data_IF_500606337935
#
_entry.id   IF_500606337935
#
_cell.length_a   1.000
_cell.length_b   1.000
_cell.length_c   1.000
_cell.angle_alpha   90.00
_cell.angle_beta   90.00
_cell.angle_gamma   90.00
#
_symmetry.space_group_name_H-M   'P 1'
#
loop_
_entity.id
_entity.type
_entity.pdbx_description
1 polymer ?
#
# COMPACT_ATOMS: atom_id res chain seq x y z
N UNK A 1 0.13 28.14 12.10
CA UNK A 1 0.48 26.43 12.24
C UNK A 1 0.83 26.61 10.51
N UNK A 2 2.15 26.82 10.85
CA UNK A 2 3.31 26.64 9.49
C UNK A 2 3.17 25.73 8.86
N UNK A 3 2.40 25.64 7.47
CA UNK A 3 2.31 24.27 6.72
C UNK A 3 4.09 24.39 6.31
N UNK A 4 4.51 22.98 6.57
CA UNK A 4 5.99 22.42 5.95
C UNK A 4 6.39 22.79 4.36
N UNK A 5 7.34 23.76 4.61
CA UNK A 5 7.47 24.29 2.96
C UNK A 5 7.97 22.94 1.98
N UNK A 6 7.61 21.56 1.56
CA UNK A 6 8.14 20.39 1.40
C UNK A 6 9.30 20.82 0.62
N UNK A 7 9.57 21.58 -0.14
CA UNK A 7 11.14 21.87 -1.09
C UNK A 7 12.03 21.35 -0.54
N UNK A 8 12.21 22.24 0.79
CA UNK A 8 13.63 21.74 1.32
C UNK A 8 13.78 20.78 2.48
N UNK A 9 12.69 20.38 2.72
CA UNK A 9 12.86 19.31 3.72
C UNK A 9 12.96 18.41 3.15
N UNK A 10 12.55 17.88 2.03
CA UNK A 10 12.31 16.42 1.02
C UNK A 10 13.50 15.76 0.29
N UNK A 11 14.46 16.90 0.38
CA UNK A 11 15.36 16.93 -0.83
C UNK A 11 16.60 16.30 -0.74
N UNK A 12 17.06 15.41 0.36
CA UNK A 12 17.58 15.08 0.73
C UNK A 12 17.15 13.31 0.64
N UNK A 13 16.27 13.19 0.30
CA UNK A 13 15.12 11.80 -0.46
C UNK A 13 15.48 11.67 -1.65
N UNK A 14 16.26 10.79 -2.14
CA UNK A 14 16.34 10.18 -3.05
C UNK A 14 15.04 9.68 -3.84
N UNK A 15 13.91 9.35 -3.60
CA UNK A 15 13.02 8.57 -3.63
C UNK A 15 12.22 8.88 -2.13
N UNK A 16 11.12 9.36 -2.73
CA UNK A 16 9.68 9.11 -2.19
C UNK A 16 8.91 8.07 -2.45
N UNK A 17 8.90 6.73 -1.58
CA UNK A 17 7.38 5.97 -1.82
C UNK A 17 6.42 6.28 -1.19
N UNK A 18 5.16 5.07 -2.23
CA UNK A 18 4.17 4.91 -1.62
C UNK A 18 3.75 3.62 -1.35
N UNK A 19 3.19 3.11 -0.55
CA UNK A 19 3.41 1.46 -0.50
C UNK A 19 1.38 1.09 0.10
N UNK A 20 0.76 1.13 -0.72
CA UNK A 20 -0.55 0.56 -0.93
C UNK A 20 -1.02 -0.53 -0.80
N UNK A 21 -1.35 -1.16 0.47
CA UNK A 21 -1.93 -2.64 0.75
C UNK A 21 -3.38 -2.79 0.66
N UNK A 22 -3.43 -4.20 0.84
CA UNK A 22 -5.33 -4.42 0.77
C UNK A 22 -5.98 -3.73 1.70
N UNK A 23 -7.52 -4.11 1.90
CA UNK A 23 -8.74 -3.58 2.55
C UNK A 23 -9.76 -3.56 2.24
N UNK A 24 -10.29 -3.70 0.78
CA UNK A 24 -11.68 -3.35 0.03
C UNK A 24 -11.86 -1.77 0.23
N UNK A 25 -13.17 -1.64 0.76
CA UNK A 25 -13.38 -0.48 0.70
C UNK A 25 -12.80 0.21 1.66
N UNK A 26 -11.62 -0.15 2.54
CA UNK A 26 -10.57 0.71 2.99
C UNK A 26 -9.68 1.52 2.24
N UNK A 27 -9.62 1.05 0.84
CA UNK A 27 -8.91 1.60 0.34
C UNK A 27 -9.39 3.31 -0.08
N UNK A 28 -10.69 3.77 0.31
CA UNK A 28 -10.74 4.87 0.47
C UNK A 28 -10.14 5.71 1.39
N UNK A 29 -9.60 4.96 2.49
CA UNK A 29 -8.48 5.85 3.45
C UNK A 29 -7.18 6.29 2.83
N UNK A 30 -7.13 4.83 2.09
CA UNK A 30 -5.64 5.14 0.80
C UNK A 30 -5.62 6.67 0.23
N UNK A 31 -6.91 6.89 -0.49
CA UNK A 31 -7.04 7.54 -1.71
C UNK A 31 -7.22 9.55 -0.94
N UNK A 32 -7.72 8.88 0.10
CA UNK A 32 -7.83 10.38 0.93
C UNK A 32 -6.49 10.91 1.81
N UNK A 33 -5.61 9.73 2.32
CA UNK A 33 -4.38 9.91 2.46
C UNK A 33 -3.40 10.56 1.64
N UNK A 34 -3.56 10.23 0.12
CA UNK A 34 -2.31 10.25 -0.99
C UNK A 34 -3.06 11.94 -1.37
N UNK A 35 -4.50 12.32 -1.17
CA UNK A 35 -5.61 13.38 -1.56
C UNK A 35 -3.87 14.64 -0.85
N UNK A 36 -4.19 14.47 0.65
CA UNK A 36 -3.15 15.32 1.60
C UNK A 36 -1.75 15.11 1.35
N UNK A 37 -1.28 14.21 0.70
CA UNK A 37 0.31 14.39 0.68
C UNK A 37 0.41 14.98 -1.24
N UNK A 38 -0.63 15.22 -2.06
CA UNK A 38 -0.45 15.84 -3.05
C UNK A 38 -0.85 17.52 -2.66
N UNK A 39 -1.79 17.48 -1.90
CA UNK A 39 -2.29 19.21 -1.58
C UNK A 39 -0.89 19.52 -0.72
N UNK A 40 -0.15 18.93 0.12
CA UNK A 40 1.15 18.97 0.82
C UNK A 40 2.25 19.41 -0.08
N UNK A 41 2.04 19.38 -1.33
CA UNK A 41 3.30 18.96 -2.25
C UNK A 41 4.29 18.17 -2.12
N UNK A 42 3.81 16.65 -1.83
CA UNK A 42 4.22 15.61 -1.45
C UNK A 42 4.55 14.83 -2.55
N UNK A 43 5.14 14.18 -3.64
CA UNK A 43 4.93 13.70 -4.70
C UNK A 43 5.54 12.15 -4.78
N UNK A 44 4.96 11.05 -4.49
CA UNK A 44 5.65 10.08 -4.57
C UNK A 44 6.23 9.46 -6.38
N UNK A 45 7.57 9.18 -6.28
CA UNK A 45 7.70 8.70 -7.66
C UNK A 45 8.22 7.16 -8.03
N UNK A 46 7.94 6.76 -6.85
CA UNK A 46 7.64 5.40 -6.52
C UNK A 46 6.40 4.62 -5.95
N UNK A 47 5.60 3.76 -5.56
CA UNK A 47 4.67 3.58 -5.63
C UNK A 47 4.19 1.46 -5.90
N UNK A 48 4.53 1.46 -4.49
CA UNK A 48 3.86 -0.53 -4.58
C UNK A 48 2.88 -1.01 -4.28
N UNK A 49 2.04 -1.01 -4.69
CA UNK A 49 0.37 -1.44 -4.43
C UNK A 49 0.39 -3.04 -4.54
N UNK A 50 -0.82 -3.59 -3.86
CA UNK A 50 -2.11 -4.58 -3.68
C UNK A 50 -3.14 -4.34 -3.52
N UNK A 51 -4.18 -5.77 -4.33
CA UNK A 51 -5.49 -5.55 -3.72
C UNK A 51 -5.90 -4.17 -4.27
N UNK A 52 -7.14 -3.35 -3.47
CA UNK A 52 -7.68 -2.12 -4.07
C UNK A 52 -6.51 -1.08 -4.41
N UNK A 53 -5.29 -1.45 -3.55
CA UNK A 53 -3.98 -0.47 -3.03
C UNK A 53 -3.78 0.01 -5.21
N UNK A 54 -3.53 -1.72 -5.52
CA UNK A 54 -3.15 -1.58 -7.12
C UNK A 54 -4.09 -0.58 -7.77
N UNK A 55 -5.71 -0.63 -7.51
CA UNK A 55 -6.09 0.70 -8.16
C UNK A 55 -5.83 1.61 -7.89
N UNK A 56 -5.78 2.08 -6.57
CA UNK A 56 -5.39 3.69 -6.31
C UNK A 56 -3.97 4.11 -6.89
N UNK A 57 -3.53 3.33 -6.83
CA UNK A 57 -1.71 3.41 -7.77
C UNK A 57 -1.88 3.41 -8.61
N UNK A 58 -2.53 2.53 -9.32
CA UNK A 58 -2.58 2.72 -11.22
C UNK A 58 -3.31 4.22 -11.43
N UNK A 59 -4.47 4.95 -11.06
CA UNK A 59 -4.90 5.74 -11.21
C UNK A 59 -3.72 6.78 -11.02
N UNK A 60 -3.27 7.07 -9.70
CA UNK A 60 -2.04 7.83 -9.41
C UNK A 60 -0.95 8.15 -10.61
N UNK A 61 -0.84 6.79 -10.76
CA UNK A 61 0.24 7.03 -11.67
C UNK A 61 -0.07 7.23 -12.81
N UNK A 62 -1.35 6.53 -13.49
CA UNK A 62 -2.25 7.33 -15.26
C UNK A 62 -2.40 8.46 -14.89
N UNK A 63 -2.08 9.28 -14.04
CA UNK A 63 -3.19 10.87 -14.12
C UNK A 63 -2.27 11.84 -14.08
N UNK A 64 -2.18 13.00 -14.95
CA UNK A 64 -1.79 14.03 -14.77
C UNK A 64 -1.59 14.39 -13.20
N UNK A 65 -0.76 15.40 -12.65
CA UNK A 65 -0.21 15.61 -11.22
C UNK A 65 -1.72 16.49 -10.54
N UNK A 66 -2.38 17.06 -11.19
CA UNK A 66 -3.82 18.04 -10.84
C UNK A 66 -5.46 17.08 -11.00
N UNK A 67 -5.11 16.14 -12.04
CA UNK A 67 -6.21 15.05 -12.08
C UNK A 67 -6.39 14.15 -11.05
N UNK A 68 -5.08 13.71 -10.75
CA UNK A 68 -5.18 11.77 -9.14
C UNK A 68 -6.17 11.90 -8.76
N UNK A 69 -5.97 13.42 -7.92
CA UNK A 69 -7.24 13.74 -6.50
C UNK A 69 -8.83 13.75 -7.10
N UNK A 70 -8.76 14.07 -8.59
CA UNK A 70 -10.06 13.73 -9.20
C UNK A 70 -10.38 12.20 -9.63
N UNK A 71 -9.36 11.57 -10.47
CA UNK A 71 -9.87 10.33 -10.73
C UNK A 71 -10.05 8.99 -9.87
N UNK A 72 -9.20 9.60 -8.77
CA UNK A 72 -9.55 9.05 -7.25
C UNK A 72 -11.00 8.89 -6.87
N UNK A 73 -11.21 10.12 -6.72
CA UNK A 73 -12.91 10.45 -6.18
C UNK A 73 -13.70 10.54 -7.34
N UNK A 74 -13.88 9.85 -8.36
CA UNK A 74 -14.59 9.54 -9.76
C UNK A 74 -14.80 8.13 -9.16
N UNK A 75 -13.66 7.33 -9.27
CA UNK A 75 -13.52 5.77 -9.13
C UNK A 75 -14.54 5.39 -7.81
N UNK A 76 -14.17 6.25 -7.01
CA UNK A 76 -14.42 5.71 -5.52
C UNK A 76 -16.31 6.05 -5.42
N UNK A 77 -16.74 7.05 -6.49
CA UNK A 77 -17.92 7.57 -6.13
C UNK A 77 -18.73 6.38 -6.89
N UNK A 78 -17.78 5.85 -8.67
CA UNK A 78 -18.93 5.02 -9.04
C UNK A 78 -18.45 3.91 -8.01
N UNK A 79 -17.38 3.05 -7.38
CA UNK A 79 -17.70 2.15 -6.86
C UNK A 79 -18.87 2.12 -5.73
N UNK A 80 -19.30 2.94 -5.52
CA UNK A 80 -20.39 3.39 -4.61
C UNK A 80 -21.25 3.07 -5.10
N UNK A 81 -21.78 3.35 -6.34
CA UNK A 81 -22.88 3.38 -7.22
C UNK A 81 -23.31 1.87 -7.72
N UNK A 82 -21.82 1.23 -8.15
CA UNK A 82 -22.13 -0.01 -8.50
C UNK A 82 -22.53 -1.05 -7.05
N UNK A 83 -21.74 -0.84 -5.80
CA UNK A 83 -22.52 -1.54 -4.44
C UNK A 83 -24.09 -1.17 -4.29
N UNK A 84 -23.99 0.10 -4.64
CA UNK A 84 -25.76 0.42 -3.93
C UNK A 84 -26.79 -0.41 -5.09
N UNK A 85 -26.13 -0.20 -6.68
CA UNK A 85 -27.11 -1.12 -7.25
C UNK A 85 -27.40 -2.27 -7.38
N UNK A 86 -26.12 -3.35 -7.06
CA UNK A 86 -26.05 -4.67 -6.30
C UNK A 86 -26.96 -5.00 -5.20
N UNK A 87 -26.77 -4.22 -4.00
CA UNK A 87 -27.77 -4.28 -3.18
C UNK A 87 -29.21 -4.07 -3.44
N UNK A 88 -29.64 -3.38 -3.88
CA UNK A 88 -31.11 -2.73 -4.34
C UNK A 88 -31.63 -3.96 -5.50
N UNK A 89 -30.79 -4.98 -6.43
CA UNK A 89 -30.34 -6.13 -6.88
C UNK A 89 -31.11 -7.46 -6.24
N UNK A 90 -30.87 -7.46 -5.28
CA UNK A 90 -31.11 -8.27 -4.08
C UNK A 90 -31.04 -8.09 -2.69
N UNK A 91 -32.00 -7.85 -2.15
CA UNK A 91 -32.89 -7.16 -0.60
C UNK A 91 -32.74 -8.65 0.12
N UNK A 92 -33.27 -9.72 -0.55
CA UNK A 92 -33.17 -11.10 0.19
C UNK A 92 -32.13 -11.38 0.36
N UNK A 93 -31.00 -11.37 0.08
CA UNK A 93 -29.76 -11.85 0.13
C UNK A 93 -28.90 -10.65 1.48
N UNK A 94 -29.21 -9.45 1.36
CA UNK A 94 -29.10 -8.95 2.70
C UNK A 94 -29.94 -9.36 3.71
N UNK A 95 -31.17 -9.33 3.50
CA UNK A 95 -31.88 -10.02 4.99
C UNK A 95 -31.06 -11.26 5.49
N UNK A 96 -31.14 -12.83 4.28
CA UNK A 96 -29.71 -13.84 4.62
C UNK A 96 -28.70 -13.65 5.67
N UNK A 97 -27.68 -12.67 4.80
CA UNK A 97 -26.60 -12.31 5.45
C UNK A 97 -26.53 -11.48 6.99
N UNK A 98 -27.92 -11.04 7.22
CA UNK A 98 -28.49 -10.59 8.59
C UNK A 98 -28.81 -11.19 9.33
N UNK A 99 -29.74 -12.25 8.91
CA UNK A 99 -30.03 -13.50 10.02
C UNK A 99 -29.28 -14.22 10.24
N UNK A 100 -27.62 -14.63 9.07
CA UNK A 100 -26.82 -15.03 9.73
C UNK A 100 -26.25 -14.67 10.76
N UNK A 101 -26.06 -13.27 10.71
CA UNK A 101 -25.63 -12.79 11.76
C UNK A 101 -26.27 -12.35 13.37
N UNK A 102 -27.52 -12.67 12.93
CA UNK A 102 -28.34 -13.46 14.34
C UNK A 102 -27.70 -14.23 15.69
N UNK A 103 -27.88 -13.83 17.21
CA UNK A 103 -27.01 -14.11 17.99
C UNK A 103 -27.28 -15.36 18.09
N UNK A 104 -28.41 -16.31 17.52
CA UNK A 104 -27.59 -17.53 17.77
C UNK A 104 -27.06 -18.00 17.08
N UNK A 105 -26.40 -17.60 15.78
CA UNK A 105 -25.27 -18.25 15.34
C UNK A 105 -23.86 -17.84 15.65
N UNK A 106 -23.66 -17.66 16.04
CA UNK A 106 -21.86 -17.90 16.58
C UNK A 106 -21.23 -18.13 15.69
N UNK A 107 -20.49 -16.92 14.77
CA UNK A 107 -19.51 -17.45 13.57
C UNK A 107 -18.73 -17.60 14.30
N UNK A 108 -17.87 -18.71 13.94
CA UNK A 108 -16.50 -18.98 14.31
C UNK A 108 -15.68 -17.94 13.73
N UNK A 109 -14.63 -17.18 14.68
CA UNK A 109 -13.64 -16.07 14.97
C UNK A 109 -13.53 -16.49 13.79
N UNK A 110 -13.40 -15.46 13.11
CA UNK A 110 -12.53 -15.03 11.48
C UNK A 110 -13.25 -15.17 10.17
N UNK A 111 -15.01 -16.09 10.30
CA UNK A 111 -15.66 -16.25 9.27
C UNK A 111 -16.23 -15.30 8.57
N UNK A 112 -15.59 -14.51 7.66
CA UNK A 112 -16.69 -13.28 6.75
C UNK A 112 -17.28 -13.99 5.66
N UNK A 113 -18.78 -13.59 5.24
CA UNK A 113 -19.42 -13.91 4.58
C UNK A 113 -18.34 -13.79 3.30
N UNK A 114 -17.75 -14.38 2.28
CA UNK A 114 -17.18 -13.64 0.94
C UNK A 114 -18.56 -13.98 0.06
N UNK A 115 -19.15 -12.64 -0.86
CA UNK A 115 -20.32 -12.49 -1.63
C UNK A 115 -20.18 -13.53 -2.91
N UNK A 116 -21.37 -14.86 -2.99
CA UNK A 116 -21.08 -15.31 -4.25
C UNK A 116 -20.76 -14.61 -5.64
N UNK A 117 -21.51 -13.69 -5.55
CA UNK A 117 -21.08 -12.29 -6.58
C UNK A 117 -20.33 -11.21 -6.52
N UNK A 118 -19.59 -10.89 -7.64
CA UNK A 118 -18.61 -9.36 -7.24
C UNK A 118 -19.15 -8.52 -7.53
N UNK A 119 -19.19 -7.47 -6.19
CA UNK A 119 -19.89 -5.96 -6.15
C UNK A 119 -19.81 -5.62 -7.44
N UNK A 120 -18.81 -5.46 -7.98
CA UNK A 120 -18.64 -5.30 -9.18
C UNK A 120 -18.20 -6.27 -10.43
N UNK A 121 -18.91 -6.81 -11.44
CA UNK A 121 -18.30 -7.42 -12.30
C UNK A 121 -16.79 -7.34 -13.39
N UNK A 122 -16.11 -7.59 -13.59
CA UNK A 122 -15.00 -8.18 -13.69
C UNK A 122 -14.76 -7.10 -14.86
N UNK A 123 -15.53 -7.21 -15.83
CA UNK A 123 -15.75 -6.45 -17.23
C UNK A 123 -16.25 -4.94 -17.19
N UNK A 124 -16.76 -4.64 -16.01
CA UNK A 124 -17.15 -2.81 -15.34
C UNK A 124 -16.11 -2.42 -15.08
N UNK A 125 -15.20 -3.44 -14.22
CA UNK A 125 -14.50 -2.82 -13.57
C UNK A 125 -13.26 -2.68 -14.35
N UNK A 126 -13.04 -3.41 -15.46
CA UNK A 126 -11.75 -3.19 -16.34
C UNK A 126 -12.52 -1.86 -17.31
N UNK A 127 -13.79 -2.00 -17.36
CA UNK A 127 -14.00 -0.35 -18.30
C UNK A 127 -13.70 0.27 -17.46
N UNK A 128 -14.20 0.50 -16.17
CA UNK A 128 -13.88 1.95 -15.16
C UNK A 128 -12.13 1.89 -15.10
N UNK A 129 -11.50 0.90 -14.93
CA UNK A 129 -10.09 0.96 -15.53
C UNK A 129 -9.62 1.97 -16.57
N UNK A 130 -10.40 1.50 -17.65
CA UNK A 130 -10.01 2.06 -18.67
C UNK A 130 -10.14 3.56 -18.58
N UNK A 131 -11.71 4.20 -17.84
CA UNK A 131 -12.10 5.46 -18.10
C UNK A 131 -10.84 6.30 -16.75
N UNK A 132 -10.59 5.73 -15.99
CA UNK A 132 -9.65 6.45 -14.74
C UNK A 132 -8.48 6.39 -15.13
N UNK A 133 -7.80 5.50 -15.80
CA UNK A 133 -5.96 5.23 -15.69
C UNK A 133 -5.82 5.64 -17.30
N UNK A 134 -4.79 6.31 -17.25
CA UNK A 134 -4.31 5.88 -18.76
C UNK A 134 -2.90 5.22 -18.51
N UNK A 135 -3.03 4.29 -19.03
CA UNK A 135 -1.86 3.00 -18.87
C UNK A 135 -0.85 3.32 -20.25
N UNK A 136 -0.99 4.82 -21.11
CA UNK A 136 0.32 4.89 -21.30
C UNK A 136 1.22 5.75 -20.77
N UNK A 137 0.04 6.70 -20.22
CA UNK A 137 0.98 6.85 -19.04
C UNK A 137 1.50 7.09 -17.83
N UNK A 138 1.37 5.28 -17.61
CA UNK A 138 1.89 4.43 -16.53
C UNK A 138 3.07 3.78 -17.42
N UNK A 139 2.73 3.39 -18.56
CA UNK A 139 4.13 2.75 -19.19
C UNK A 139 5.27 3.47 -19.31
N UNK A 140 4.91 5.16 -19.10
CA UNK A 140 5.63 5.95 -19.72
C UNK A 140 6.88 6.19 -18.52
N UNK A 141 6.77 5.43 -17.48
CA UNK A 141 7.19 5.52 -16.09
C UNK A 141 7.69 6.79 -15.23
N UNK A 142 6.86 8.11 -15.61
CA UNK A 142 7.22 9.25 -14.56
C UNK A 142 7.08 8.82 -13.01
N UNK A 143 6.04 7.77 -12.65
CA UNK A 143 6.02 7.11 -11.33
C UNK A 143 6.59 5.61 -11.82
N UNK A 144 7.35 5.01 -11.02
CA UNK A 144 7.46 3.86 -11.02
C UNK A 144 6.49 2.69 -10.45
N UNK A 145 5.65 1.90 -10.75
CA UNK A 145 4.55 1.45 -10.62
C UNK A 145 4.84 -0.27 -10.16
N UNK A 146 4.92 -0.70 -9.14
CA UNK A 146 5.02 -1.56 -8.77
C UNK A 146 3.21 -2.78 -8.16
N UNK A 147 3.01 -3.52 -9.08
CA UNK A 147 1.35 -4.55 -8.43
C UNK A 147 2.06 -5.70 -7.93
N UNK A 148 1.85 -6.21 -7.14
CA UNK A 148 2.00 -7.35 -5.99
C UNK A 148 0.80 -8.35 -6.45
N UNK A 149 1.15 -9.35 -6.73
CA UNK A 149 0.04 -10.49 -6.90
C UNK A 149 0.79 -12.37 -6.70
N UNK A 150 -0.05 -12.86 -6.38
CA UNK A 150 0.40 -14.36 -6.12
C UNK A 150 0.20 -15.16 -7.75
N UNK A 151 1.15 -15.86 -8.01
CA UNK A 151 0.82 -16.94 -8.89
C UNK A 151 0.14 -18.22 -8.29
N UNK A 152 -0.94 -18.45 -8.59
CA UNK A 152 -1.57 -19.47 -7.95
C UNK A 152 -1.54 -21.10 -8.56
N UNK A 153 -0.57 -21.57 -9.59
CA UNK A 153 -0.16 -22.44 -10.24
C UNK A 153 1.27 -22.83 -8.80
N UNK A 154 2.04 -21.82 -8.72
CA UNK A 154 3.06 -21.89 -7.76
C UNK A 154 3.10 -21.89 -6.59
N UNK A 155 1.93 -20.95 -6.08
CA UNK A 155 1.66 -20.03 -4.63
C UNK A 155 2.79 -19.09 -4.18
N UNK A 156 3.90 -18.61 -5.45
CA UNK A 156 4.77 -17.73 -5.41
C UNK A 156 4.05 -16.19 -5.68
N UNK A 157 4.59 -15.15 -4.69
CA UNK A 157 4.61 -13.83 -4.85
C UNK A 157 5.26 -13.49 -6.21
N UNK A 158 4.32 -12.43 -6.82
CA UNK A 158 4.94 -12.13 -8.43
C UNK A 158 5.28 -10.56 -8.56
N UNK A 159 5.54 -9.80 -8.74
CA UNK A 159 5.33 -8.22 -9.30
C UNK A 159 5.70 -7.56 -10.54
N UNK A 160 4.68 -7.11 -10.36
CA UNK A 160 4.71 -6.59 -11.98
C UNK A 160 5.32 -5.10 -12.16
N UNK A 161 6.14 -4.92 -12.85
CA UNK A 161 6.76 -3.01 -12.30
C UNK A 161 7.34 -2.82 -13.60
N UNK A 162 6.61 -1.48 -14.64
CA UNK A 162 6.24 -0.82 -15.09
C UNK A 162 7.72 -0.54 -15.95
N UNK A 163 8.45 -0.71 -15.34
CA UNK A 163 10.58 -0.30 -15.34
C UNK A 163 10.53 -1.87 -16.67
N UNK A 164 9.78 -2.75 -16.15
CA UNK A 164 10.53 -4.25 -16.74
C UNK A 164 9.43 -4.80 -17.73
N UNK A 165 7.95 -4.42 -17.63
CA UNK A 165 6.87 -4.86 -18.20
C UNK A 165 6.24 -3.99 -18.52
N UNK A 166 4.80 -4.22 -19.75
CA UNK A 166 4.12 -3.13 -19.97
C UNK A 166 3.08 -3.36 -19.57
N UNK A 167 2.48 -3.04 -18.98
CA UNK A 167 1.36 -2.78 -17.58
C UNK A 167 -0.02 -2.34 -18.13
N UNK A 168 -1.23 -3.12 -17.99
CA UNK A 168 -2.60 -2.71 -18.51
C UNK A 168 -3.82 -3.32 -17.38
N UNK A 169 -5.07 -3.32 -17.57
CA UNK A 169 -5.80 -3.54 -16.30
C UNK A 169 -5.63 -4.89 -16.14
N UNK A 170 -5.21 -5.69 -16.70
CA UNK A 170 -4.87 -7.42 -16.58
C UNK A 170 -3.97 -7.03 -15.08
N UNK A 171 -3.05 -6.57 -14.84
CA UNK A 171 -2.10 -6.67 -14.07
C UNK A 171 -2.77 -6.25 -12.67
N UNK A 172 -3.33 -5.01 -13.37
CA UNK A 172 -4.17 -4.55 -11.85
C UNK A 172 -5.32 -5.23 -11.25
N UNK A 173 -6.03 -6.02 -12.02
CA UNK A 173 -7.10 -6.93 -11.58
C UNK A 173 -6.47 -8.15 -10.75
N UNK A 174 -5.23 -8.57 -11.45
CA UNK A 174 -4.60 -10.06 -10.72
C UNK A 174 -4.16 -9.39 -9.39
N UNK A 175 -3.57 -8.13 -9.02
CA UNK A 175 -3.51 -7.87 -7.98
C UNK A 175 -4.82 -7.10 -7.23
N UNK A 176 -5.74 -7.11 -7.34
CA UNK A 176 -7.13 -7.06 -6.61
C UNK A 176 -7.92 -7.83 -6.92
N UNK A 177 -7.91 -8.71 -5.52
CA UNK A 177 -8.83 -9.84 -5.00
C UNK A 177 -10.02 -8.94 -4.55
N UNK A 178 -10.80 -8.55 -5.46
CA UNK A 178 -12.29 -8.31 -4.56
C UNK A 178 -12.82 -9.58 -4.63
N UNK A 179 -13.80 -9.68 -3.60
CA UNK A 179 -14.87 -10.81 -3.36
C UNK A 179 -15.98 -10.65 -4.39
N UNK A 180 -15.30 -12.25 -4.78
CA UNK A 180 -16.46 -12.94 -6.21
C UNK A 180 -15.40 -12.47 -7.35
N UNK A 181 -14.53 -11.86 -7.31
CA UNK A 181 -13.79 -11.59 -8.92
C UNK A 181 -12.98 -12.96 -9.12
N UNK A 182 -12.97 -13.22 -10.41
CA UNK A 182 -12.08 -14.82 -10.94
C UNK A 182 -10.66 -14.28 -10.61
N UNK A 183 -9.61 -15.22 -10.83
CA UNK A 183 -8.31 -15.14 -11.00
C UNK A 183 -8.21 -14.45 -12.89
N UNK A 184 -7.23 -13.82 -12.93
CA UNK A 184 -6.83 -13.14 -13.76
C UNK A 184 -5.52 -13.97 -14.84
N UNK A 185 -5.70 -14.16 -16.14
CA UNK A 185 -4.88 -15.01 -16.62
C UNK A 185 -3.95 -13.78 -17.48
N UNK A 186 -2.52 -13.66 -17.20
CA UNK A 186 -1.58 -13.47 -17.93
C UNK A 186 -0.41 -14.34 -18.27
N UNK A 187 0.16 -13.98 -19.68
CA UNK A 187 0.44 -14.96 -20.62
C UNK A 187 0.68 -16.28 -20.13
N UNK A 188 -0.37 -16.87 -20.01
CA UNK A 188 -0.89 -18.67 -19.61
C UNK A 188 -0.70 -18.60 -18.44
N UNK A 189 -0.91 -17.99 -17.30
CA UNK A 189 -0.42 -18.00 -15.76
C UNK A 189 -1.83 -17.41 -15.36
N UNK A 190 -1.90 -18.11 -14.41
CA UNK A 190 -3.07 -17.86 -13.24
C UNK A 190 -2.55 -17.12 -12.44
N UNK A 191 -3.37 -15.81 -12.43
CA UNK A 191 -2.86 -15.23 -10.83
C UNK A 191 -3.91 -14.35 -10.19
N UNK A 192 -4.10 -14.75 -8.45
CA UNK A 192 -4.80 -13.70 -8.18
C UNK A 192 -4.45 -13.86 -6.39
N UNK A 193 -5.10 -13.09 -5.95
CA UNK A 193 -4.79 -12.96 -4.77
C UNK A 193 -3.88 -11.20 -4.54
N UNK A 194 -3.24 -11.03 -3.60
CA UNK A 194 -2.11 -9.62 -2.89
C UNK A 194 -1.28 -10.44 -1.98
N UNK A 195 -0.43 -9.67 -2.43
CA UNK A 195 1.17 -9.91 -2.50
C UNK A 195 1.84 -8.37 -2.36
N UNK A 196 1.68 -7.72 -1.26
CA UNK A 196 2.68 -6.26 -1.08
C UNK A 196 3.16 -6.12 0.13
N UNK A 197 4.52 -5.71 -0.48
CA UNK A 197 5.40 -5.47 0.81
C UNK A 197 6.17 -4.18 0.67
N UNK A 198 6.53 -3.82 2.07
CA UNK A 198 7.82 -2.33 1.87
C UNK A 198 8.90 -3.26 1.03
N UNK A 199 8.75 -4.57 1.31
CA UNK A 199 9.96 -5.54 0.51
C UNK A 199 10.24 -5.16 -0.75
N UNK A 200 8.77 -4.81 -1.39
CA UNK A 200 9.04 -4.82 -2.91
C UNK A 200 10.37 -3.37 -4.05
N UNK A 201 10.45 -2.69 -2.63
CA UNK A 201 10.82 -1.65 -2.73
C UNK A 201 12.46 -2.05 -2.52
N UNK A 202 12.94 -3.41 -1.64
CA UNK A 202 13.96 -3.69 -1.96
C UNK A 202 14.47 -4.57 -3.32
N UNK A 203 13.85 -5.00 -4.05
CA UNK A 203 14.25 -4.82 -5.38
C UNK A 203 14.97 -3.77 -6.47
N UNK A 204 15.00 -2.53 -5.84
CA UNK A 204 16.23 -2.07 -6.34
C UNK A 204 17.40 -1.39 -5.70
N UNK A 205 18.09 -0.66 -6.37
CA UNK A 205 19.20 -0.21 -5.93
C UNK A 205 19.07 0.91 -4.18
N UNK A 206 20.01 0.57 -3.02
CA UNK A 206 19.91 1.35 -2.38
C UNK A 206 19.84 2.88 -2.50
N UNK A 207 18.73 3.50 -1.80
CA UNK A 207 18.49 4.70 -1.92
C UNK A 207 18.00 5.51 -0.37
N UNK A 208 18.49 6.55 -0.18
CA UNK A 208 17.55 7.64 0.84
C UNK A 208 16.47 7.55 0.43
N UNK A 209 15.37 7.00 1.45
CA UNK A 209 14.25 6.41 0.94
C UNK A 209 12.90 7.49 2.14
N UNK A 210 12.06 7.97 1.51
CA UNK A 210 10.76 8.43 2.60
C UNK A 210 9.51 7.41 1.97
N UNK A 211 9.00 6.45 3.01
CA UNK A 211 8.04 5.81 2.55
C UNK A 211 6.60 6.16 3.27
N UNK A 212 5.69 5.94 2.66
CA UNK A 212 4.47 6.39 3.34
C UNK A 212 3.91 5.14 3.14
N UNK A 213 3.80 4.07 4.22
CA UNK A 213 3.31 2.83 4.15
C UNK A 213 1.48 3.12 4.85
N UNK A 214 0.55 2.91 3.66
CA UNK A 214 -0.61 3.18 3.82
C UNK A 214 -1.44 1.90 4.13
N UNK A 215 -1.71 1.54 5.20
CA UNK A 215 -2.28 0.50 5.65
C UNK A 215 -3.75 0.25 5.70
N UNK A 216 -4.88 -0.32 4.74
CA UNK A 216 -6.10 -0.33 5.43
C UNK A 216 -6.37 -0.97 6.86
N UNK A 217 -5.54 -1.70 7.13
CA UNK A 217 -6.46 -2.44 7.93
C UNK A 217 -4.88 -2.62 8.41
N UNK A 218 -4.52 -2.93 9.99
CA UNK A 218 -3.58 -3.64 10.90
C UNK A 218 -4.22 -4.14 11.75
N UNK A 219 -3.84 -5.47 12.36
CA UNK A 219 -4.35 -6.10 13.29
C UNK A 219 -4.34 -5.37 14.90
N UNK A 220 -4.56 -5.39 15.60
CA UNK A 220 -4.65 -4.47 17.00
C UNK A 220 -4.02 -5.53 17.58
N UNK A 221 -2.37 -4.64 18.54
CA UNK A 221 -1.52 -5.62 19.15
C UNK A 221 -2.71 -6.26 20.19
N UNK A 222 -2.44 -7.60 21.21
CA UNK A 222 -3.06 -8.12 21.79
C UNK A 222 -4.16 -9.01 21.53
N UNK A 223 -4.47 -9.15 19.63
CA UNK A 223 -5.42 -10.06 19.96
C UNK A 223 -4.88 -11.30 18.69
N UNK A 224 -3.64 -11.64 18.91
CA UNK A 224 -3.32 -13.04 18.77
C UNK A 224 -2.49 -13.04 17.25
N UNK A 225 -1.77 -11.70 16.96
CA UNK A 225 -0.93 -11.95 15.43
C UNK A 225 -0.64 -10.71 15.58
N UNK A 226 0.97 -11.25 14.81
CA UNK A 226 1.67 -9.91 14.37
C UNK A 226 1.69 -9.87 13.33
N UNK A 227 1.08 -8.29 13.09
CA UNK A 227 0.44 -7.87 12.12
C UNK A 227 1.85 -8.32 10.37
N UNK A 228 1.21 -8.76 9.65
CA UNK A 228 1.84 -8.62 7.98
C UNK A 228 2.78 -7.78 8.23
N UNK A 229 2.13 -6.69 7.88
CA UNK A 229 2.95 -5.39 7.71
C UNK A 229 4.42 -4.74 8.59
N UNK A 230 3.75 -5.09 10.05
CA UNK A 230 4.69 -5.22 10.85
C UNK A 230 6.13 -6.27 10.24
N UNK A 231 5.78 -7.06 10.37
CA UNK A 231 6.59 -8.25 9.84
C UNK A 231 7.44 -7.71 8.76
N UNK A 232 7.08 -7.33 7.73
CA UNK A 232 7.50 -7.01 6.41
C UNK A 232 8.48 -5.79 6.65
N UNK A 233 7.86 -5.11 7.49
CA UNK A 233 9.06 -3.78 7.92
C UNK A 233 10.08 -4.08 8.90
N UNK A 234 9.87 -5.03 9.84
CA UNK A 234 10.94 -5.65 10.55
C UNK A 234 12.02 -6.53 9.62
N UNK A 235 11.55 -7.22 8.76
CA UNK A 235 12.71 -7.75 7.80
C UNK A 235 13.51 -6.61 6.75
N UNK A 236 12.68 -5.79 6.15
CA UNK A 236 13.43 -4.59 5.39
C UNK A 236 14.17 -3.75 6.33
N UNK A 237 13.97 -3.59 7.88
CA UNK A 237 15.01 -2.86 8.48
C UNK A 237 16.14 -3.76 8.61
N UNK A 238 15.99 -5.18 9.23
CA UNK A 238 16.92 -6.27 9.15
C UNK A 238 17.98 -5.63 7.71
N UNK A 239 17.56 -5.89 6.56
CA UNK A 239 18.33 -5.76 5.48
C UNK A 239 19.47 -4.58 5.61
N UNK A 240 18.28 -3.51 6.01
CA UNK A 240 19.34 -1.89 5.78
C UNK A 240 19.95 -2.08 7.10
N UNK A 241 19.78 -2.82 8.24
CA UNK A 241 20.94 -2.40 9.29
C UNK A 241 22.06 -3.42 8.91
N UNK A 242 21.75 -4.34 8.39
CA UNK A 242 22.96 -5.31 7.90
C UNK A 242 24.17 -4.52 6.80
N UNK A 243 23.03 -3.73 5.50
CA UNK A 243 23.71 -3.05 4.94
C UNK A 243 24.90 -1.54 5.47
N UNK A 244 23.97 -1.15 6.36
CA UNK A 244 24.53 -0.17 7.46
C UNK A 244 25.61 -0.74 7.92
N UNK A 245 25.73 -1.71 8.56
CA UNK A 245 26.79 -1.85 9.37
C UNK A 245 27.86 -2.61 8.58
N UNK A 246 27.57 -3.68 7.46
CA UNK A 246 28.53 -3.75 6.69
C UNK A 246 29.61 -2.59 5.81
N UNK A 247 28.80 -1.11 5.73
CA UNK A 247 29.48 0.24 5.37
C UNK A 247 30.48 0.35 6.49
N UNK A 248 30.17 0.68 7.71
CA UNK A 248 30.63 1.18 8.80
C UNK A 248 31.61 0.22 8.79
N UNK A 249 32.00 -1.02 8.94
CA UNK A 249 32.91 -1.93 9.48
C UNK A 249 34.07 -1.92 7.95
N UNK A 250 33.34 -2.10 6.66
CA UNK A 250 34.24 -1.57 5.53
C UNK A 250 35.24 -0.40 5.80
N UNK A 251 35.01 0.54 6.28
CA UNK A 251 35.57 2.01 6.31
C UNK A 251 36.57 1.69 7.05
N UNK A 252 37.11 0.86 8.10
CA UNK A 252 37.53 0.42 9.23
C UNK A 252 38.14 -0.87 9.01
N UNK A 253 38.15 -1.56 8.07
CA UNK A 253 39.27 -2.08 7.40
C UNK A 253 40.56 -1.85 6.97
N UNK A 254 41.47 -2.78 7.15
CA UNK A 254 42.51 -2.20 6.27
C UNK A 254 43.23 -2.57 4.63
N UNK A 255 43.68 -1.74 4.34
CA UNK A 255 43.77 -1.95 2.83
C UNK A 255 43.92 -3.31 2.77
N UNK A 256 45.00 -4.33 2.96
CA UNK A 256 45.08 -5.60 2.83
C UNK A 256 43.88 -6.61 3.20
N UNK A 257 42.93 -6.37 3.75
CA UNK A 257 41.85 -7.14 4.09
C UNK A 257 40.96 -7.30 3.09
N UNK A 258 40.63 -6.04 2.28
CA UNK A 258 39.86 -5.25 1.34
C UNK A 258 40.54 -6.08 -0.07
N UNK A 259 41.60 -6.41 0.08
CA UNK A 259 41.95 -7.24 -1.05
C UNK A 259 40.72 -9.13 -1.31
N UNK A 260 40.73 -9.34 0.05
CA UNK A 260 39.89 -10.96 -0.11
C UNK A 260 38.44 -11.15 -0.91
N UNK A 261 38.44 -12.18 -1.46
CA UNK A 261 37.52 -12.13 -2.30
C UNK A 261 36.18 -11.77 -1.92
N UNK A 262 35.95 -12.63 -0.73
CA UNK A 262 34.80 -12.59 0.27
C UNK A 262 34.36 -11.20 1.16
N UNK A 263 35.26 -10.60 1.20
CA UNK A 263 35.25 -9.09 2.11
C UNK A 263 34.40 -8.54 0.85
N UNK A 264 35.31 -8.70 -0.75
CA UNK A 264 34.65 -7.57 -1.73
C UNK A 264 33.22 -8.00 -2.04
N UNK A 265 32.60 -9.16 -1.77
CA UNK A 265 31.12 -9.60 -2.24
C UNK A 265 30.56 -8.58 -0.98
N UNK A 266 31.18 -9.35 -0.08
CA UNK A 266 30.31 -8.68 1.32
C UNK A 266 30.10 -7.21 1.01
N UNK A 267 31.23 -6.36 0.82
CA UNK A 267 31.56 -4.92 0.49
C UNK A 267 30.37 -4.66 -0.45
N UNK A 268 30.22 -5.55 -1.49
CA UNK A 268 29.59 -4.64 -2.49
C UNK A 268 28.24 -4.84 -2.28
N UNK A 269 27.83 -5.62 -1.56
CA UNK A 269 26.28 -5.45 -0.61
C UNK A 269 26.05 -4.36 0.39
N UNK A 270 27.10 -3.03 0.74
CA UNK A 270 27.48 -2.06 1.99
C UNK A 270 26.71 -1.17 0.97
N UNK A 271 26.20 -0.17 1.85
CA UNK A 271 24.93 1.24 1.91
C UNK A 271 24.74 2.03 2.87
N UNK A 272 24.93 2.95 2.33
CA UNK A 272 25.04 4.03 3.39
C UNK A 272 23.21 4.66 3.57
N UNK A 273 22.50 3.86 2.78
CA UNK A 273 21.17 4.51 2.29
C UNK A 273 20.23 4.55 3.34
N UNK A 274 19.66 5.28 4.04
CA UNK A 274 18.83 4.74 4.94
C UNK A 274 16.57 5.53 4.84
N UNK A 275 16.08 4.38 5.45
CA UNK A 275 14.65 4.60 4.97
C UNK A 275 14.29 5.32 6.19
N UNK A 276 12.92 6.01 6.15
CA UNK A 276 12.18 6.57 6.90
C UNK A 276 10.92 5.91 6.37
N UNK A 277 10.03 5.78 7.35
CA UNK A 277 8.76 5.05 6.76
C UNK A 277 7.95 5.59 8.40
N UNK A 278 7.00 6.42 7.74
CA UNK A 278 5.81 6.49 8.07
C UNK A 278 4.71 5.12 7.90
N UNK A 279 4.27 5.13 8.98
CA UNK A 279 2.82 3.85 8.67
C UNK A 279 1.86 4.22 9.19
N UNK A 280 1.18 4.26 8.56
CA UNK A 280 -0.31 4.99 8.58
C UNK A 280 -1.12 3.93 8.74
N UNK A 281 -1.96 3.40 9.94
CA UNK A 281 -3.24 2.29 10.09
C UNK A 281 -4.42 3.30 10.34
N UNK A 282 -5.41 2.69 9.37
CA UNK A 282 -6.51 3.12 9.47
C UNK A 282 -7.53 2.55 10.82
N UNK A 283 -7.73 3.19 11.67
CA UNK A 283 -8.10 2.60 13.12
C UNK A 283 -9.27 1.81 13.26
N UNK A 284 -9.44 0.93 13.49
CA UNK A 284 -10.92 -0.12 13.53
C UNK A 284 -10.43 -1.38 14.26
N UNK A 285 -11.82 -2.02 14.72
CA UNK A 285 -11.63 -2.83 15.86
C UNK A 285 -11.55 -4.02 15.09
N UNK A 286 -11.03 -5.10 15.51
CA UNK A 286 -10.70 -6.04 14.55
C UNK A 286 -12.28 -6.90 14.32
N UNK A 287 -12.91 -6.91 15.22
CA UNK A 287 -14.32 -7.48 15.05
C UNK A 287 -15.40 -6.58 14.01
N UNK A 288 -15.54 -5.68 13.82
CA UNK A 288 -15.46 -4.72 12.57
C UNK A 288 -15.01 -5.10 11.46
N UNK A 289 -14.15 -5.10 11.30
CA UNK A 289 -13.06 -5.38 10.61
C UNK A 289 -14.04 -5.64 8.61
N UNK A 290 -14.54 -7.11 9.21
CA UNK A 290 -15.06 -7.69 7.57
C UNK A 290 -16.38 -6.57 7.19
N UNK A 291 -17.28 -6.45 8.15
CA UNK A 291 -18.13 -5.65 7.62
C UNK A 291 -17.40 -3.87 7.46
N UNK A 292 -16.32 -3.29 7.97
CA UNK A 292 -15.96 -2.19 7.05
C UNK A 292 -15.25 -2.11 6.38
N UNK A 293 -14.51 -4.15 5.86
CA UNK A 293 -14.32 -4.21 4.01
C UNK A 293 -15.00 -4.09 3.46
N UNK A 294 -16.61 -4.65 3.94
CA UNK A 294 -17.46 -4.87 2.81
C UNK A 294 -18.39 -3.84 2.55
N UNK A 295 -18.27 -2.54 3.39
CA UNK A 295 -19.40 -1.57 3.46
C UNK A 295 -18.42 -0.29 2.29
N UNK A 296 -18.89 -0.53 1.29
CA UNK A 296 -19.00 0.65 0.41
C UNK A 296 -19.93 2.04 0.15
N UNK A 297 -20.83 1.82 0.92
CA UNK A 297 -21.68 2.95 1.00
C UNK A 297 -20.74 4.51 1.10
N UNK A 298 -21.59 5.75 0.23
CA UNK A 298 -20.94 6.88 0.28
C UNK A 298 -20.61 7.38 1.03
N UNK A 299 -21.58 7.39 2.63
CA UNK A 299 -20.81 7.96 4.11
C UNK A 299 -19.86 7.03 4.31
N UNK A 300 -19.52 5.48 4.56
CA UNK A 300 -18.31 5.14 5.28
C UNK A 300 -17.20 4.97 3.88
N UNK A 301 -17.37 5.35 2.92
CA UNK A 301 -16.27 6.02 1.92
C UNK A 301 -15.68 7.41 2.57
N UNK A 302 -16.18 8.67 2.41
CA UNK A 302 -16.58 9.95 2.89
C UNK A 302 -15.34 9.67 4.22
N UNK A 303 -16.25 8.90 5.09
CA UNK A 303 -15.57 9.39 6.77
C UNK A 303 -14.13 8.55 6.19
N UNK A 304 -13.51 7.57 5.90
CA UNK A 304 -12.69 7.11 5.37
C UNK A 304 -11.59 7.89 4.90
N UNK A 305 -12.22 8.17 3.25
CA UNK A 305 -11.43 9.49 2.70
C UNK A 305 -10.52 10.18 3.80
N UNK A 306 -11.66 11.08 4.36
CA UNK A 306 -11.58 12.52 5.76
C UNK A 306 -10.56 11.45 6.58
N UNK A 307 -10.89 10.59 7.16
CA UNK A 307 -9.42 9.97 8.05
C UNK A 307 -8.11 10.02 7.68
N UNK A 308 -7.83 9.63 6.47
CA UNK A 308 -6.62 9.55 5.62
C UNK A 308 -6.03 10.83 5.26
N UNK A 309 -6.83 12.28 4.91
CA UNK A 309 -7.04 12.85 5.35
C UNK A 309 -5.84 13.70 6.36
N UNK A 310 -6.54 13.13 7.11
CA UNK A 310 -6.30 13.92 8.85
C UNK A 310 -5.26 13.51 9.24
N UNK A 311 -5.19 12.14 8.93
CA UNK A 311 -3.76 11.43 9.75
C UNK A 311 -2.17 12.07 9.13
N UNK A 312 -2.47 12.05 7.84
CA UNK A 312 -1.66 12.96 6.47
C UNK A 312 -1.10 14.52 7.13
N UNK A 313 -2.46 14.86 7.56
CA UNK A 313 -2.06 16.04 7.56
C UNK A 313 -1.42 16.23 9.03
N UNK A 314 -2.09 15.41 9.96
CA UNK A 314 -1.29 15.12 11.05
C UNK A 314 -0.04 15.18 11.20
N UNK A 315 0.36 13.89 10.18
CA UNK A 315 1.93 13.59 10.44
C UNK A 315 2.45 14.90 9.95
N UNK A 316 2.23 15.20 8.74
CA UNK A 316 3.11 16.25 8.16
C UNK A 316 3.07 17.47 9.29
N UNK A 317 2.37 17.70 10.17
CA UNK A 317 2.68 18.46 10.92
C UNK A 317 3.37 18.42 12.17
N UNK A 318 3.99 16.89 12.57
CA UNK A 318 4.73 16.87 13.53
C UNK A 318 5.87 16.37 12.59
N UNK A 319 6.94 17.27 12.06
CA UNK A 319 7.75 16.22 11.37
C UNK A 319 9.54 15.91 12.37
N UNK A 320 8.92 15.31 13.41
CA UNK A 320 9.95 14.57 13.92
C UNK A 320 10.81 13.29 12.97
N UNK A 321 9.73 12.83 12.36
CA UNK A 321 10.21 11.79 10.78
C UNK A 321 11.35 12.65 10.04
N UNK A 322 11.65 13.78 9.85
CA UNK A 322 12.72 14.69 9.20
C UNK A 322 14.10 14.64 10.05
N UNK A 323 13.97 14.16 11.29
CA UNK A 323 14.88 13.59 11.68
C UNK A 323 16.21 12.96 11.44
N UNK A 324 17.78 13.08 11.02
CA UNK A 324 18.61 11.72 10.71
C UNK A 324 18.28 10.78 11.16
N UNK A 325 18.36 9.42 10.83
CA UNK A 325 17.81 8.38 11.53
C UNK A 325 19.48 8.00 12.31
N UNK A 326 19.31 6.99 13.56
CA UNK A 326 20.28 6.90 14.49
C UNK A 326 21.63 6.15 13.70
N UNK A 327 23.12 6.75 13.87
CA UNK A 327 24.26 5.93 13.06
C UNK A 327 24.10 4.27 12.91
N UNK A 328 23.76 3.71 13.50
CA UNK A 328 23.67 2.15 13.06
C UNK A 328 22.07 2.12 12.57
N UNK A 329 20.89 2.64 12.78
CA UNK A 329 19.48 2.43 11.72
C UNK A 329 19.74 2.28 10.08
N UNK A 330 19.79 1.37 9.47
CA UNK A 330 19.23 1.48 8.51
C UNK A 330 17.73 2.33 7.96
N UNK A 331 16.66 1.79 8.95
CA UNK A 331 15.74 2.22 8.76
C UNK A 331 15.15 2.56 10.25
N UNK A 332 13.82 3.38 9.83
CA UNK A 332 13.32 4.16 11.02
C UNK A 332 11.99 4.28 10.69
N UNK A 333 11.01 4.20 11.88
CA UNK A 333 9.54 3.60 11.39
C UNK A 333 8.92 4.95 12.69
N UNK A 334 8.06 5.55 12.11
CA UNK A 334 6.72 6.32 13.02
C UNK A 334 5.71 5.55 12.41
N UNK A 335 5.20 5.36 13.65
CA UNK A 335 3.57 5.24 13.66
C UNK A 335 2.61 6.01 13.66
N UNK A 336 1.81 6.63 12.76
CA UNK A 336 0.64 7.11 13.01
C UNK A 336 -0.56 6.08 13.18
N UNK A 337 -1.52 6.40 14.05
CA UNK A 337 -2.57 5.74 14.30
C UNK A 337 -4.09 6.92 15.03
N UNK A 338 -4.75 7.02 14.55
CA UNK A 338 -5.72 7.91 15.02
C UNK A 338 -5.73 9.22 15.11
N UNK A 339 -4.59 9.83 13.65
CA UNK A 339 -3.87 11.13 14.28
C UNK A 339 -2.73 11.51 15.30
N UNK A 340 -2.27 10.40 16.02
CA UNK A 340 -1.39 10.67 16.79
C UNK A 340 -0.15 9.59 16.32
N UNK A 341 1.25 10.76 16.37
CA UNK A 341 2.08 9.83 15.98
C UNK A 341 2.48 9.24 17.27
N UNK A 342 3.05 8.11 17.29
CA UNK A 342 3.46 7.32 18.56
C UNK A 342 5.13 7.47 18.38
N UNK A 343 6.09 7.60 19.47
CA UNK A 343 7.40 7.78 19.44
C UNK A 343 8.15 6.57 18.38
N UNK A 344 9.37 7.01 17.62
CA UNK A 344 10.03 6.37 16.64
C UNK A 344 10.25 4.72 17.51
N UNK A 345 10.24 3.55 16.85
CA UNK A 345 10.86 2.33 16.96
C UNK A 345 11.89 2.02 16.12
#
# INVERSE_FOLDING_TARGET
MALLRPDKSLARFERIALVLSGGAALGAYQAGAYAALESSGVRPNWIAASAIGAVNAAIIAGSLPHERVIRLRRFWQELSRHALRYHARSPGRWARAALRQWPWHRPRRGWVPVPDEPIVPAGELRALLHEVVDFDRVNAGTVRLVLGTVNLATGTETFFDNDRHVLGPEHVLAGTPLPGLPPVTIDRQLYGGSAVSVCALEEARPADTLCFAINGYDPIPGHGGISRAAREIAAVRRVHDLRRMIALLGERLPASARGDLDIRKCLAEASEATMTILHLVHEGSAQDLAAKMADFSTGALLRRWRAGETDVATSLAHPTWLAPPPRLAGVVVHEVRGGVAAPPR
#
